data_IF_366371149128
#
_entry.id   IF_366371149128
#
_cell.length_a   1.000
_cell.length_b   1.000
_cell.length_c   1.000
_cell.angle_alpha   90.00
_cell.angle_beta   90.00
_cell.angle_gamma   90.00
#
_symmetry.space_group_name_H-M   'P 1'
#
loop_
_entity.id
_entity.type
_entity.pdbx_description
1 polymer ?
#
# COMPACT_ATOMS: atom_id res chain seq x y z
N UNK A 1 -1.32 5.80 -26.83
CA UNK A 1 -0.96 4.35 -26.52
C UNK A 1 -2.49 3.74 -26.14
N UNK A 2 -2.57 2.47 -26.79
CA UNK A 2 -3.70 1.62 -26.40
C UNK A 2 -3.29 0.74 -25.03
N UNK A 3 -4.22 1.05 -23.91
CA UNK A 3 -4.20 0.48 -23.21
C UNK A 3 -3.69 -1.18 -23.30
N UNK A 4 -2.42 -1.83 -22.59
CA UNK A 4 -2.50 -3.19 -22.95
C UNK A 4 -3.60 -4.24 -22.34
N UNK A 5 -3.85 -5.93 -22.98
CA UNK A 5 -4.62 -6.22 -22.30
C UNK A 5 -4.52 -6.68 -21.25
N UNK A 6 -4.94 -6.20 -20.04
CA UNK A 6 -4.74 -6.63 -19.19
C UNK A 6 -6.62 -6.71 -18.02
N UNK A 7 -6.05 -7.62 -16.91
CA UNK A 7 -7.27 -8.30 -16.20
C UNK A 7 -7.34 -7.69 -14.77
N UNK A 8 -8.40 -7.43 -13.85
CA UNK A 8 -8.08 -7.93 -12.35
C UNK A 8 -8.87 -8.45 -11.77
N UNK A 9 -7.51 -9.15 -10.72
CA UNK A 9 -7.97 -10.66 -10.30
C UNK A 9 -7.70 -10.04 -8.62
N UNK A 10 -8.39 -10.99 -7.44
CA UNK A 10 -7.90 -11.41 -6.38
C UNK A 10 -6.39 -12.16 -6.34
N UNK A 11 -5.39 -11.13 -5.15
CA UNK A 11 -4.59 -12.04 -5.28
C UNK A 11 -4.65 -13.14 -4.37
N UNK A 12 -4.11 -14.17 -4.51
CA UNK A 12 -4.16 -15.74 -3.95
C UNK A 12 -2.91 -15.68 -2.88
N UNK A 13 -3.21 -16.47 -2.28
CA UNK A 13 -2.01 -16.83 -1.01
C UNK A 13 -0.49 -17.33 -1.50
N UNK A 14 -0.93 -18.80 -2.55
CA UNK A 14 0.58 -18.71 -3.47
C UNK A 14 0.95 -17.48 -4.17
N UNK A 15 0.30 -16.37 -4.57
CA UNK A 15 1.37 -15.32 -5.51
C UNK A 15 1.58 -14.02 -4.15
N UNK A 16 1.81 -13.96 -2.91
CA UNK A 16 2.25 -13.34 -1.98
C UNK A 16 3.82 -13.00 -2.49
N UNK A 17 4.52 -13.87 -2.44
CA UNK A 17 5.69 -13.55 -2.70
C UNK A 17 6.16 -12.79 -4.00
N UNK A 18 5.45 -13.48 -4.98
CA UNK A 18 5.45 -12.46 -6.40
C UNK A 18 4.62 -11.02 -5.99
N UNK A 19 3.70 -10.87 -5.41
CA UNK A 19 3.48 -9.32 -5.13
C UNK A 19 4.12 -9.17 -4.08
N UNK A 20 4.87 -9.48 -2.81
CA UNK A 20 5.78 -8.58 -2.23
C UNK A 20 6.99 -8.09 -3.08
N UNK A 21 7.57 -9.38 -3.83
CA UNK A 21 8.53 -8.78 -4.82
C UNK A 21 8.29 -7.73 -5.74
N UNK A 22 7.53 -7.03 -6.52
CA UNK A 22 6.80 -5.81 -7.10
C UNK A 22 6.57 -4.80 -6.01
N UNK A 23 6.30 -5.08 -5.07
CA UNK A 23 6.40 -4.15 -3.78
C UNK A 23 7.63 -3.52 -3.37
N UNK A 24 8.80 -4.21 -3.08
CA UNK A 24 9.58 -4.19 -2.54
C UNK A 24 10.38 -3.32 -3.79
N UNK A 25 10.32 -3.54 -5.31
CA UNK A 25 11.08 -3.28 -6.39
C UNK A 25 10.43 -1.73 -6.42
N UNK A 26 8.96 -1.58 -6.34
CA UNK A 26 8.39 0.02 -6.33
C UNK A 26 8.99 0.51 -5.27
N UNK A 27 9.20 0.37 -4.03
CA UNK A 27 9.22 1.03 -2.60
C UNK A 27 10.52 1.08 -2.13
N UNK A 28 11.59 0.39 -2.53
CA UNK A 28 12.88 0.21 -2.12
C UNK A 28 13.74 1.78 -1.85
N UNK A 29 13.57 2.44 -2.88
CA UNK A 29 14.47 3.68 -3.06
C UNK A 29 13.25 4.40 -1.87
N UNK A 30 12.34 4.27 -1.47
CA UNK A 30 11.35 5.12 -0.85
C UNK A 30 12.00 5.25 0.58
N UNK A 31 12.90 6.78 1.28
CA UNK A 31 12.96 7.09 2.42
C UNK A 31 12.55 6.62 3.56
N UNK A 32 11.03 6.75 3.03
CA UNK A 32 10.52 6.16 4.58
C UNK A 32 10.83 5.02 5.11
N UNK A 33 11.28 4.38 3.98
CA UNK A 33 11.25 2.80 4.59
C UNK A 33 13.06 2.48 4.96
N UNK A 34 13.56 3.48 4.39
CA UNK A 34 15.16 3.87 4.98
C UNK A 34 15.49 4.35 6.66
N UNK A 35 14.23 4.65 6.68
CA UNK A 35 14.23 4.95 8.21
C UNK A 35 14.01 3.61 9.35
N UNK A 36 13.79 2.27 8.65
CA UNK A 36 13.12 1.77 9.15
C UNK A 36 14.36 0.81 9.48
N UNK A 37 14.96 0.64 8.18
CA UNK A 37 15.87 -0.57 8.09
C UNK A 37 17.13 0.18 7.92
N UNK A 38 17.73 0.42 9.26
CA UNK A 38 19.36 0.80 9.16
C UNK A 38 20.28 0.84 8.50
N UNK A 39 20.56 -1.12 8.37
CA UNK A 39 21.64 -1.92 7.62
C UNK A 39 20.99 -1.96 5.97
N UNK A 40 21.41 -1.20 5.10
CA UNK A 40 21.20 -1.38 3.75
C UNK A 40 21.25 -2.02 2.93
N UNK A 41 22.52 -3.03 3.02
CA UNK A 41 22.30 -4.10 2.57
C UNK A 41 21.25 -5.29 3.07
N UNK A 42 20.76 -5.08 3.96
CA UNK A 42 19.29 -6.21 4.49
C UNK A 42 18.01 -4.96 4.19
N UNK A 43 17.99 -4.19 3.88
CA UNK A 43 16.76 -3.29 3.47
C UNK A 43 15.73 -4.32 2.54
N UNK A 44 15.92 -5.06 1.44
CA UNK A 44 15.20 -5.53 0.46
C UNK A 44 14.74 -6.79 0.98
N UNK A 45 15.32 -7.42 1.76
CA UNK A 45 15.01 -8.52 3.21
C UNK A 45 13.87 -8.18 3.60
N UNK A 46 14.03 -7.12 4.49
CA UNK A 46 13.25 -6.56 5.68
C UNK A 46 11.60 -5.83 4.60
N UNK A 47 11.71 -5.45 3.83
CA UNK A 47 10.77 -4.93 2.75
C UNK A 47 9.98 -6.32 2.43
N UNK A 48 10.85 -7.06 1.98
CA UNK A 48 10.07 -8.31 1.40
C UNK A 48 9.22 -8.69 2.61
N UNK A 49 9.53 -8.69 3.64
CA UNK A 49 9.38 -9.38 4.94
C UNK A 49 7.64 -8.77 5.01
N UNK A 50 8.25 -6.99 5.33
CA UNK A 50 7.53 -6.27 5.54
C UNK A 50 6.14 -6.70 4.75
N UNK A 51 6.24 -6.39 3.48
CA UNK A 51 4.74 -6.80 2.14
C UNK A 51 4.42 -8.17 2.06
N UNK A 52 5.07 -9.27 2.42
CA UNK A 52 4.68 -10.18 2.42
C UNK A 52 3.50 -10.21 3.53
N UNK A 53 3.83 -10.04 4.90
CA UNK A 53 3.27 -10.66 5.96
C UNK A 53 2.06 -9.33 6.15
N UNK A 54 2.25 -8.02 5.48
CA UNK A 54 0.97 -7.01 5.30
C UNK A 54 0.51 -7.56 5.13
N UNK A 55 0.58 -8.72 3.50
CA UNK A 55 -0.35 -8.95 2.60
C UNK A 55 -1.18 -10.42 3.17
N UNK A 56 -0.06 -11.00 4.11
CA UNK A 56 -1.14 -12.17 4.47
C UNK A 56 -2.03 -11.47 5.61
N UNK A 57 -1.93 -10.46 6.04
CA UNK A 57 -2.34 -10.24 7.54
C UNK A 57 -3.71 -9.64 6.81
N UNK A 58 -3.69 -8.95 6.03
CA UNK A 58 -4.99 -7.87 5.24
C UNK A 58 -5.84 -8.91 4.87
N UNK A 59 -5.37 -10.27 3.78
CA UNK A 59 -6.10 -10.50 2.86
C UNK A 59 -6.61 -12.14 3.72
N UNK A 60 -6.21 -12.22 4.97
CA UNK A 60 -6.57 -13.45 5.87
C UNK A 60 -8.02 -13.92 5.88
N UNK A 61 -8.86 -12.44 5.87
CA UNK A 61 -10.30 -12.90 5.85
C UNK A 61 -11.11 -12.41 4.86
N UNK A 62 -10.59 -11.42 4.43
CA UNK A 62 -11.52 -10.90 2.78
C UNK A 62 -10.68 -10.14 2.13
N UNK A 63 -10.56 -10.84 0.51
CA UNK A 63 -9.82 -10.45 -0.43
C UNK A 63 -9.41 -8.79 -0.69
N UNK A 64 -8.79 -7.88 0.11
CA UNK A 64 -8.86 -6.94 -0.43
C UNK A 64 -7.70 -6.44 -0.65
N UNK A 65 -6.89 -6.95 -1.48
CA UNK A 65 -5.46 -7.00 -2.61
C UNK A 65 -6.08 -8.01 -3.87
N UNK A 66 -5.72 -6.56 -4.71
CA UNK A 66 -6.16 -7.45 -5.90
C UNK A 66 -4.75 -7.05 -7.23
N UNK A 67 -5.05 -7.91 -7.94
CA UNK A 67 -3.24 -7.71 -8.68
C UNK A 67 -4.01 -7.48 -10.29
N UNK A 68 -2.77 -6.65 -10.86
CA UNK A 68 -3.40 -6.64 -12.57
C UNK A 68 -2.23 -7.59 -13.27
N UNK A 69 -2.87 -8.41 -14.32
CA UNK A 69 -2.50 -9.36 -15.01
C UNK A 69 -2.40 -9.16 -16.26
N UNK A 70 -1.43 -9.27 -17.22
CA UNK A 70 -1.62 -9.82 -18.77
C UNK A 70 -2.47 -10.75 -18.88
N UNK A 71 -3.42 -10.92 -19.78
CA UNK A 71 -4.22 -12.09 -20.27
C UNK A 71 -3.68 -12.80 -21.42
N UNK A 72 -2.35 -12.21 -21.56
CA UNK A 72 -1.59 -13.37 -22.73
C UNK A 72 -0.67 -14.79 -21.48
N UNK A 73 -0.20 -14.03 -20.65
CA UNK A 73 0.79 -14.49 -20.00
C UNK A 73 0.45 -14.63 -18.87
N UNK A 74 -0.82 -14.60 -17.80
CA UNK A 74 -1.18 -13.99 -16.90
C UNK A 74 -0.63 -13.54 -15.56
N UNK A 75 0.98 -13.03 -16.22
CA UNK A 75 2.10 -12.27 -15.54
C UNK A 75 1.21 -11.25 -14.62
N UNK A 76 1.72 -11.43 -13.28
CA UNK A 76 1.17 -10.23 -12.47
C UNK A 76 2.06 -9.24 -12.28
N UNK A 77 1.34 -8.13 -13.40
CA UNK A 77 2.34 -6.66 -13.49
C UNK A 77 2.20 -5.64 -12.46
N UNK A 78 1.18 -5.64 -11.50
CA UNK A 78 0.69 -4.84 -10.66
C UNK A 78 -0.20 -5.01 -9.67
N UNK A 79 0.07 -4.56 -8.19
CA UNK A 79 -0.72 -4.72 -7.14
C UNK A 79 -1.17 -3.42 -6.43
N UNK A 80 -2.32 -4.11 -5.41
CA UNK A 80 -2.69 -2.33 -4.96
C UNK A 80 -3.95 -3.30 -3.88
N UNK A 81 -3.90 -2.66 -2.74
CA UNK A 81 -4.84 -2.88 -1.68
C UNK A 81 -5.89 -1.83 -1.74
N UNK A 82 -7.04 -2.27 -0.94
CA UNK A 82 -8.25 -1.24 -0.64
C UNK A 82 -8.86 -1.73 0.61
N UNK A 83 -8.48 -1.12 1.72
CA UNK A 83 -8.94 -1.59 2.82
C UNK A 83 -10.69 -1.01 2.92
N UNK A 84 -11.20 -1.74 4.08
CA UNK A 84 -12.79 -0.95 4.06
C UNK A 84 -12.43 -0.35 5.37
N UNK A 85 -13.83 0.91 5.52
CA UNK A 85 -13.45 1.92 6.66
C UNK A 85 -13.16 1.19 7.86
N UNK A 86 -13.66 0.43 8.51
CA UNK A 86 -12.80 -0.47 9.65
C UNK A 86 -11.40 -1.24 9.87
N UNK A 87 -10.52 -1.08 8.40
CA UNK A 87 -9.59 -1.54 8.08
C UNK A 87 -9.90 -3.15 8.48
N UNK A 88 -8.94 -3.96 8.43
CA UNK A 88 -9.12 -5.66 9.23
C UNK A 88 -8.16 -5.73 10.31
N UNK A 89 -9.34 -6.40 11.39
CA UNK A 89 -8.96 -6.81 12.22
C UNK A 89 -8.05 -8.24 12.59
N UNK A 90 -6.91 -8.33 13.11
CA UNK A 90 -5.98 -9.45 13.17
C UNK A 90 -5.82 -9.91 14.33
N UNK A 91 -5.88 -10.53 14.47
CA UNK A 91 -5.90 -11.68 16.09
C UNK A 91 -4.36 -11.48 16.54
N UNK A 92 -4.25 -12.23 17.46
CA UNK A 92 -2.93 -12.01 18.20
C UNK A 92 -1.87 -13.14 17.70
N UNK A 93 -3.06 -14.47 17.45
CA UNK A 93 -2.76 -15.80 16.07
C UNK A 93 -1.74 -15.40 15.16
N UNK A 94 -2.10 -14.36 14.20
CA UNK A 94 -2.12 -13.84 13.17
C UNK A 94 -0.44 -13.29 13.16
N UNK A 95 -0.27 -13.05 14.11
CA UNK A 95 1.23 -12.21 14.38
C UNK A 95 1.96 -13.10 15.11
N UNK A 96 1.77 -14.40 15.62
CA UNK A 96 2.45 -14.98 15.57
C UNK A 96 2.99 -15.80 14.50
N UNK A 97 2.26 -16.15 13.44
CA UNK A 97 2.21 -16.84 12.11
C UNK A 97 2.83 -16.00 11.24
N UNK A 98 3.50 -14.80 11.49
CA UNK A 98 4.04 -14.11 10.80
C UNK A 98 5.97 -14.27 10.83
N UNK A 99 6.06 -14.58 12.01
CA UNK A 99 7.51 -14.41 12.35
C UNK A 99 8.20 -13.45 13.07
N UNK A 100 7.21 -13.06 13.75
CA UNK A 100 7.44 -11.87 14.21
C UNK A 100 9.13 -11.84 14.96
N UNK A 101 9.11 -13.40 16.11
CA UNK A 101 10.11 -13.46 16.75
C UNK A 101 11.60 -13.16 15.58
N UNK A 102 11.39 -14.08 14.65
CA UNK A 102 12.62 -14.05 13.91
C UNK A 102 12.96 -12.90 13.20
N UNK A 103 11.65 -11.94 12.74
CA UNK A 103 12.28 -10.61 12.25
C UNK A 103 13.03 -9.86 13.38
N UNK A 104 12.35 -9.88 14.59
CA UNK A 104 13.57 -9.05 15.59
C UNK A 104 14.87 -9.71 15.75
N UNK A 105 15.37 -10.81 15.89
CA UNK A 105 16.13 -11.59 15.52
C UNK A 105 17.43 -11.19 14.10
N UNK A 106 16.55 -10.67 13.14
CA UNK A 106 17.09 -10.48 11.95
C UNK A 106 17.12 -8.51 12.14
N UNK A 107 16.44 -8.29 12.30
CA UNK A 107 16.48 -6.57 12.06
C UNK A 107 16.35 -5.90 13.25
N UNK A 108 16.51 -6.20 14.31
CA UNK A 108 15.87 -6.10 16.30
C UNK A 108 14.83 -4.89 16.34
N UNK A 109 14.47 -5.20 17.33
CA UNK A 109 13.19 -4.54 18.57
C UNK A 109 13.23 -3.33 17.86
N UNK A 110 13.95 -2.62 17.39
CA UNK A 110 13.92 -0.95 17.39
C UNK A 110 13.15 -0.90 15.67
N UNK A 111 13.41 -1.65 15.00
CA UNK A 111 12.89 -1.88 13.40
C UNK A 111 11.18 -1.84 13.57
N UNK A 112 10.74 -3.17 14.46
CA UNK A 112 9.30 -3.17 14.59
C UNK A 112 9.12 -1.77 15.35
N UNK A 113 9.37 -1.35 16.27
CA UNK A 113 8.94 -0.17 16.91
C UNK A 113 8.76 0.91 16.07
N UNK A 114 9.93 1.25 15.25
CA UNK A 114 9.84 2.11 13.95
C UNK A 114 8.61 1.91 13.42
N UNK A 115 8.61 0.71 12.82
CA UNK A 115 7.08 0.44 11.77
C UNK A 115 5.53 0.80 12.10
N UNK A 116 5.81 -0.10 13.57
CA UNK A 116 4.33 0.35 13.88
C UNK A 116 3.94 1.83 14.57
N UNK A 117 5.38 2.53 14.98
CA UNK A 117 5.47 4.08 14.86
C UNK A 117 4.74 4.73 13.62
N UNK A 118 5.50 4.48 13.06
CA UNK A 118 5.28 4.97 11.04
C UNK A 118 3.94 4.80 10.89
N UNK A 119 3.09 3.43 10.80
CA UNK A 119 2.17 3.30 10.78
C UNK A 119 0.93 3.98 11.39
N UNK A 120 1.14 4.01 13.18
CA UNK A 120 0.04 5.12 13.64
C UNK A 120 0.25 6.27 13.24
N UNK A 121 1.39 6.99 12.90
CA UNK A 121 1.42 8.37 12.29
C UNK A 121 0.71 8.57 11.38
N UNK A 122 0.47 7.82 10.06
CA UNK A 122 0.59 7.57 8.86
C UNK A 122 -1.03 8.01 9.18
N UNK A 123 -1.62 6.93 9.87
CA UNK A 123 -2.70 6.83 10.11
C UNK A 123 -3.72 8.36 10.85
N UNK A 124 -3.02 8.14 11.85
CA UNK A 124 -3.14 9.89 12.68
C UNK A 124 -3.94 10.60 11.61
N UNK A 125 -2.41 11.20 10.63
CA UNK A 125 -2.43 11.77 10.12
C UNK A 125 -3.52 11.93 9.23
N UNK A 126 -3.84 10.78 7.91
CA UNK A 126 -4.57 10.76 7.25
C UNK A 126 -6.27 10.83 7.89
N UNK A 127 -6.36 10.60 9.15
CA UNK A 127 -7.89 10.43 9.80
C UNK A 127 -7.99 11.76 10.23
N UNK A 128 -6.93 12.54 10.65
CA UNK A 128 -7.33 13.97 11.29
C UNK A 128 -8.03 15.03 9.69
N UNK A 129 -6.95 14.57 8.65
CA UNK A 129 -7.12 15.66 7.49
C UNK A 129 -8.60 15.51 7.38
N UNK A 130 -9.33 14.05 7.23
CA UNK A 130 -10.21 13.68 6.02
C UNK A 130 -11.37 14.23 7.11
N UNK A 131 -11.04 13.94 8.86
CA UNK A 131 -11.65 14.53 9.56
C UNK A 131 -12.63 13.01 10.35
N UNK A 132 -13.80 12.98 10.45
CA UNK A 132 -14.73 12.14 11.48
C UNK A 132 -15.02 11.33 10.73
N UNK A 133 -15.29 10.98 9.28
CA UNK A 133 -15.43 10.45 8.37
C UNK A 133 -15.49 8.97 8.29
N UNK A 134 -15.76 8.00 7.93
CA UNK A 134 -15.52 7.12 7.68
C UNK A 134 -14.68 6.89 6.39
N UNK A 135 -13.26 6.05 5.83
CA UNK A 135 -12.47 6.03 4.84
C UNK A 135 -12.35 4.67 3.95
N UNK A 136 -12.56 4.36 2.62
CA UNK A 136 -11.67 2.95 2.22
C UNK A 136 -10.48 3.61 2.01
N UNK A 137 -9.16 2.90 2.32
CA UNK A 137 -7.48 3.54 2.51
C UNK A 137 -7.18 2.25 1.57
N UNK A 138 -6.68 3.29 0.06
CA UNK A 138 -5.99 3.33 -0.79
C UNK A 138 -4.56 2.67 -0.29
N UNK A 139 -4.15 1.34 -0.54
CA UNK A 139 -2.70 1.68 -0.22
C UNK A 139 -1.74 0.35 -1.24
N UNK A 140 -0.43 0.42 -0.82
CA UNK A 140 0.33 -0.34 -1.28
C UNK A 140 0.29 -0.58 -3.13
N UNK A 141 0.07 0.54 -3.67
CA UNK A 141 0.23 0.49 -5.08
C UNK A 141 1.07 0.61 -5.65
N UNK A 142 1.44 -0.40 -6.52
CA UNK A 142 2.48 -0.25 -7.31
C UNK A 142 2.15 -1.33 -9.11
N UNK A 143 3.10 -0.63 -9.77
CA UNK A 143 3.22 -1.31 -11.34
C UNK A 143 4.61 -1.50 -11.35
N UNK A 144 4.86 -2.87 -12.33
CA UNK A 144 6.45 -2.93 -12.39
C UNK A 144 6.64 -1.91 -13.41
N UNK A 145 8.16 -1.82 -13.08
CA UNK A 145 9.22 -0.55 -14.09
C UNK A 145 8.57 -0.65 -15.19
N UNK A 146 8.66 -1.80 -16.21
CA UNK A 146 8.62 -2.34 -17.32
C UNK A 146 7.17 -1.53 -18.06
N UNK A 147 6.27 -1.73 -17.12
CA UNK A 147 4.32 -1.45 -17.71
C UNK A 147 3.86 -0.19 -16.82
N UNK A 148 5.27 0.87 -16.35
CA UNK A 148 4.96 2.47 -15.62
C UNK A 148 4.47 2.76 -17.25
N UNK A 149 3.74 4.30 -17.40
CA UNK A 149 3.76 5.12 -17.98
C UNK A 149 2.17 4.26 -19.13
N UNK A 150 2.06 3.27 -19.51
CA UNK A 150 1.30 3.02 -19.99
C UNK A 150 -0.40 2.73 -19.61
N UNK A 151 -0.68 3.78 -18.58
CA UNK A 151 -1.78 3.81 -18.04
C UNK A 151 -2.87 3.03 -17.65
N UNK A 152 -1.75 1.76 -17.21
CA UNK A 152 -2.55 0.32 -16.21
C UNK A 152 -2.89 1.34 -14.69
N UNK A 153 -1.82 2.12 -14.20
CA UNK A 153 -1.66 2.48 -12.69
C UNK A 153 -3.52 3.21 -12.82
N UNK A 154 -3.90 4.19 -13.47
CA UNK A 154 -5.35 5.00 -13.68
C UNK A 154 -6.32 3.81 -14.06
N UNK A 155 -5.44 2.82 -14.96
CA UNK A 155 -7.06 2.13 -15.33
C UNK A 155 -7.32 1.22 -13.98
N UNK A 156 -6.54 0.44 -13.15
CA UNK A 156 -6.68 -0.07 -12.37
C UNK A 156 -7.18 0.63 -10.80
N UNK A 157 -7.22 1.81 -10.60
CA UNK A 157 -7.40 2.53 -9.55
C UNK A 157 -8.90 2.88 -10.27
N UNK A 158 -9.45 3.29 -11.48
CA UNK A 158 -10.96 3.65 -11.83
C UNK A 158 -11.48 2.64 -11.77
N UNK A 159 -11.00 1.59 -12.27
CA UNK A 159 -11.93 0.05 -12.09
C UNK A 159 -12.35 0.35 -10.64
N UNK A 160 -11.47 0.28 -10.26
CA UNK A 160 -11.64 0.07 -8.81
C UNK A 160 -12.84 0.89 -8.03
N UNK A 161 -12.62 2.36 -8.23
CA UNK A 161 -13.43 3.49 -8.27
C UNK A 161 -15.08 2.96 -8.85
N UNK A 162 -14.82 2.89 -9.84
CA UNK A 162 -16.30 2.67 -10.46
C UNK A 162 -16.96 1.44 -9.62
N UNK A 163 -16.33 0.11 -8.86
CA UNK A 163 -16.90 -0.82 -8.29
C UNK A 163 -17.23 -0.14 -7.30
N UNK A 164 -16.36 0.77 -6.53
CA UNK A 164 -17.59 1.50 -5.13
C UNK A 164 -18.22 2.04 -5.18
N UNK A 165 -18.59 3.28 -6.19
CA UNK A 165 -19.68 3.78 -6.86
C UNK A 165 -20.72 3.16 -7.26
N UNK A 166 -20.72 2.03 -7.85
CA UNK A 166 -21.65 1.15 -8.15
C UNK A 166 -22.18 0.28 -6.68
N UNK A 167 -21.90 0.25 -5.73
CA UNK A 167 -22.01 -0.41 -4.70
C UNK A 167 -22.68 0.37 -3.44
N UNK A 168 -23.72 0.44 -3.39
CA UNK A 168 -24.81 1.78 -2.50
C UNK A 168 -24.33 1.16 -1.13
N UNK A 169 -23.62 1.80 -0.89
CA UNK A 169 -22.54 1.95 0.84
C UNK A 169 -22.84 3.22 1.13
N UNK A 170 -22.60 3.37 3.01
CA UNK A 170 -22.46 4.57 3.82
C UNK A 170 -21.17 5.29 3.23
N UNK A 171 -20.17 4.98 3.42
CA UNK A 171 -18.90 5.23 3.21
C UNK A 171 -18.99 6.17 1.56
N UNK A 172 -18.22 6.73 1.48
CA UNK A 172 -18.71 7.32 0.29
C UNK A 172 -17.07 8.01 -0.29
N UNK A 173 -15.77 8.21 0.82
CA UNK A 173 -14.22 8.41 0.67
C UNK A 173 -13.42 7.53 0.49
N UNK A 174 -12.42 7.53 0.02
CA UNK A 174 -11.44 7.03 -0.56
C UNK A 174 -10.25 7.77 0.20
N UNK A 175 -9.30 7.78 1.21
CA UNK A 175 -8.07 8.18 1.53
C UNK A 175 -7.04 7.34 1.04
N UNK A 176 -6.13 8.41 0.73
CA UNK A 176 -4.76 7.63 0.75
C UNK A 176 -3.41 8.61 1.18
N UNK A 177 -2.43 7.65 1.45
CA UNK A 177 -1.03 7.92 1.91
C UNK A 177 0.35 8.05 1.15
N UNK A 178 0.78 9.09 0.41
CA UNK A 178 2.04 8.91 -0.31
C UNK A 178 3.17 10.09 -0.13
N UNK A 179 4.05 9.64 -0.47
CA UNK A 179 5.39 10.30 -0.10
C UNK A 179 6.39 10.75 -1.20
N UNK A 180 5.95 10.53 -2.52
CA UNK A 180 6.58 11.09 -3.52
C UNK A 180 5.56 12.14 -4.09
N UNK A 181 6.46 13.08 -4.57
CA UNK A 181 5.38 14.20 -5.38
C UNK A 181 5.30 13.56 -6.98
N UNK A 182 5.53 12.58 -7.49
CA UNK A 182 5.00 12.25 -8.53
C UNK A 182 3.96 11.32 -8.83
N UNK A 183 3.48 10.88 -7.31
CA UNK A 183 2.31 10.26 -6.78
C UNK A 183 1.73 11.11 -6.30
N UNK A 184 1.31 12.52 -6.10
CA UNK A 184 0.36 13.50 -5.93
C UNK A 184 0.19 13.40 -7.06
N UNK A 185 1.05 14.13 -8.10
CA UNK A 185 0.27 14.01 -9.62
C UNK A 185 -0.44 13.44 -10.19
N UNK A 186 0.16 12.10 -10.04
CA UNK A 186 -1.00 10.66 -10.65
C UNK A 186 -1.77 10.92 -9.90
N UNK A 187 -2.15 11.04 -8.59
CA UNK A 187 -3.56 10.51 -8.00
C UNK A 187 -4.16 11.93 -8.31
N UNK A 188 -3.77 13.14 -8.59
CA UNK A 188 -4.77 14.29 -8.44
C UNK A 188 -5.20 14.29 -10.09
N UNK A 189 -4.67 13.62 -11.02
CA UNK A 189 -5.41 13.72 -12.42
C UNK A 189 -6.51 12.24 -12.21
N UNK A 190 -6.45 11.92 -11.11
CA UNK A 190 -7.54 10.49 -10.96
C UNK A 190 -8.45 10.61 -10.22
N UNK A 191 -8.83 12.80 -9.74
CA UNK A 191 -9.37 13.26 -9.00
C UNK A 191 -9.51 13.48 -7.17
N UNK A 192 -8.62 12.97 -6.89
CA UNK A 192 -7.41 12.91 -5.58
C UNK A 192 -7.33 14.35 -5.07
N UNK A 193 -7.71 14.84 -4.33
CA UNK A 193 -7.46 16.66 -3.52
C UNK A 193 -6.76 15.84 -2.61
N UNK A 194 -5.29 16.50 -2.53
CA UNK A 194 -4.53 16.78 -1.03
C UNK A 194 -4.86 17.18 -0.43
N UNK A 195 -4.95 16.99 0.65
CA UNK A 195 -5.55 17.78 1.99
C UNK A 195 -4.61 18.03 2.96
N UNK A 196 -3.31 17.56 3.12
CA UNK A 196 -2.43 17.93 3.84
C UNK A 196 -0.80 17.35 3.27
N UNK A 197 0.43 18.28 3.98
CA UNK A 197 1.24 17.74 3.90
C UNK A 197 2.44 18.29 4.92
N UNK A 198 3.25 17.17 5.43
CA UNK A 198 4.33 17.12 5.85
C UNK A 198 5.48 16.65 6.45
N UNK A 199 6.42 16.80 6.81
CA UNK A 199 7.47 16.07 7.25
C UNK A 199 7.28 15.27 8.68
N UNK A 200 7.67 14.24 8.38
CA UNK A 200 7.40 13.19 9.37
C UNK A 200 9.07 12.88 10.20
N UNK A 201 9.48 12.84 11.40
CA UNK A 201 10.40 13.10 11.91
C UNK A 201 10.30 11.38 13.08
N UNK A 202 11.49 10.64 12.46
CA UNK A 202 11.64 9.91 13.14
C UNK A 202 12.97 9.99 13.58
N UNK A 203 13.40 8.70 14.90
CA UNK A 203 14.73 8.85 15.33
C UNK A 203 15.97 8.23 14.26
N UNK A 204 15.56 8.18 13.47
CA UNK A 204 16.88 7.83 12.30
C UNK A 204 16.71 8.24 11.17
N UNK A 205 16.00 9.20 10.60
CA UNK A 205 15.88 9.82 9.61
C UNK A 205 13.87 10.63 9.76
N UNK A 206 13.58 11.31 8.35
CA UNK A 206 12.76 12.04 8.23
C UNK A 206 12.13 11.59 6.71
N UNK A 207 11.04 12.21 6.44
CA UNK A 207 10.47 11.52 5.01
C UNK A 207 10.05 12.68 5.19
N UNK A 208 8.88 13.12 3.98
CA UNK A 208 7.86 14.19 3.52
C UNK A 208 6.69 12.89 3.24
N UNK A 209 4.87 13.25 3.76
CA UNK A 209 4.09 13.00 3.57
C UNK A 209 2.91 14.09 2.99
N UNK A 210 2.28 12.95 2.08
CA UNK A 210 1.25 13.43 1.60
C UNK A 210 -0.01 12.56 1.67
N UNK A 211 -1.17 13.66 2.26
CA UNK A 211 -2.47 12.83 2.69
C UNK A 211 -3.64 13.40 1.60
N UNK A 212 -3.92 12.16 0.74
CA UNK A 212 -4.72 12.69 -0.21
C UNK A 212 -6.39 12.26 0.23
N UNK A 213 -7.65 12.65 -0.45
CA UNK A 213 -8.74 11.78 -0.34
C UNK A 213 -9.38 12.27 -1.75
N UNK A 214 -10.67 11.25 -1.79
CA UNK A 214 -11.21 11.48 -3.27
C UNK A 214 -12.76 10.77 -2.76
N UNK A 215 -14.26 11.77 -3.22
CA UNK A 215 -15.45 11.69 -2.82
C UNK A 215 -15.61 10.84 -4.02
N UNK A 216 -16.31 9.79 -3.63
CA UNK A 216 -16.73 9.01 -4.81
C UNK A 216 -18.10 9.47 -5.02
#
# INVERSE_FOLDING_TARGET
MSLPDVRIDNLKESEYDEAATILVDAFESNLAYASIFVNKDRLRDGLFWLFKTNLFLINRRQSVTKVVRMKNSMEIIGVFSLLPPNGIKSEFRDYLKIGIPQFIMSFGFSAVRTMLKMDALNKQLLTNAIGANEYYYLSMVAIKANYQGSGIGSYMINNCLQKLRSINRICHTVGLTTQLPENVTFYTLLGFQKLDEGEIQLKKGCYYNYNMKLDL
#
